data_IF_413183217684
#
_entry.id   IF_413183217684
#
_cell.length_a   1.000
_cell.length_b   1.000
_cell.length_c   1.000
_cell.angle_alpha   90.00
_cell.angle_beta   90.00
_cell.angle_gamma   90.00
#
_symmetry.space_group_name_H-M   'P 1'
#
loop_
_entity.id
_entity.type
_entity.pdbx_description
1 polymer ?
#
# COMPACT_ATOMS: atom_id res chain seq x y z
N UNK A 1 -20.86 -6.37 12.30
CA UNK A 1 -19.98 -7.59 12.02
C UNK A 1 -18.96 -6.76 10.52
N UNK A 2 -19.80 -7.16 9.81
CA UNK A 2 -18.81 -6.64 8.70
C UNK A 2 -18.39 -5.49 8.70
N UNK A 3 -18.23 -4.20 9.39
CA UNK A 3 -17.75 -2.87 9.32
C UNK A 3 -16.51 -3.01 10.42
N UNK A 4 -16.54 -4.33 10.91
CA UNK A 4 -15.43 -4.42 12.01
C UNK A 4 -14.23 -5.10 10.89
N UNK A 5 -14.81 -5.88 10.48
CA UNK A 5 -14.05 -6.66 9.78
C UNK A 5 -13.09 -6.26 8.80
N UNK A 6 -14.04 -5.23 7.59
CA UNK A 6 -13.36 -4.31 6.90
C UNK A 6 -12.48 -3.13 7.41
N UNK A 7 -12.72 -2.60 8.62
CA UNK A 7 -11.79 -1.57 9.39
C UNK A 7 -10.48 -3.22 9.59
N UNK A 8 -10.36 -4.09 10.16
CA UNK A 8 -9.10 -4.89 10.33
C UNK A 8 -8.53 -5.00 9.06
N UNK A 9 -9.72 -5.49 8.15
CA UNK A 9 -8.82 -5.36 6.53
C UNK A 9 -7.78 -4.50 6.06
N UNK A 10 -8.32 -2.63 6.30
CA UNK A 10 -7.74 -1.71 6.08
C UNK A 10 -6.48 -1.67 7.04
N UNK A 11 -6.39 -2.18 8.44
CA UNK A 11 -5.00 -2.22 9.30
C UNK A 11 -4.25 -2.76 8.37
N UNK A 12 -4.70 -3.71 7.88
CA UNK A 12 -3.63 -4.99 7.69
C UNK A 12 -2.82 -4.57 6.15
N UNK A 13 -3.63 -3.67 5.63
CA UNK A 13 -3.08 -3.22 4.10
C UNK A 13 -2.46 -2.00 4.50
N UNK A 14 -2.75 -1.21 5.28
CA UNK A 14 -1.93 -0.17 6.11
C UNK A 14 -0.62 -0.56 6.48
N UNK A 15 -0.30 -1.70 6.66
CA UNK A 15 0.71 -2.80 7.64
C UNK A 15 1.58 -3.53 7.09
N UNK A 16 1.58 -3.28 5.48
CA UNK A 16 2.14 -4.29 4.17
C UNK A 16 3.48 -3.58 4.44
N UNK A 17 4.78 -4.12 4.61
CA UNK A 17 5.76 -3.75 4.89
C UNK A 17 6.87 -4.34 3.99
N UNK A 18 6.45 -5.24 2.71
CA UNK A 18 6.67 -5.97 2.06
C UNK A 18 5.90 -6.50 0.93
N UNK A 19 6.64 -7.39 -0.25
CA UNK A 19 5.95 -7.70 -1.16
C UNK A 19 4.92 -9.05 -0.46
N UNK A 20 5.21 -9.95 0.35
CA UNK A 20 5.20 -10.97 0.77
C UNK A 20 4.09 -10.96 1.95
N UNK A 21 4.05 -9.44 2.77
CA UNK A 21 2.74 -9.10 3.43
C UNK A 21 1.53 -8.85 2.78
N UNK A 22 1.81 -8.57 1.41
CA UNK A 22 0.93 -7.84 0.53
C UNK A 22 -0.01 -9.15 -0.22
N UNK A 23 0.67 -10.08 -0.83
CA UNK A 23 0.51 -11.55 -0.75
C UNK A 23 -0.27 -12.26 0.58
N UNK A 24 -0.03 -12.20 1.67
CA UNK A 24 -0.71 -12.87 2.59
C UNK A 24 -2.14 -11.99 3.23
N UNK A 25 -1.79 -10.67 2.78
CA UNK A 25 -3.32 -9.60 2.98
C UNK A 25 -4.41 -10.21 1.89
N UNK A 26 -3.69 -9.98 0.56
CA UNK A 26 -4.00 -11.10 -0.84
C UNK A 26 -5.02 -12.04 -0.30
N UNK A 27 -4.00 -12.86 -0.33
CA UNK A 27 -5.09 -14.47 -0.07
C UNK A 27 -6.10 -14.48 1.03
N UNK A 28 -6.00 -13.72 2.28
CA UNK A 28 -7.23 -13.23 3.34
C UNK A 28 -7.91 -13.06 2.29
N UNK A 29 -8.35 -12.00 2.03
CA UNK A 29 -9.25 -11.11 1.31
C UNK A 29 -10.05 -12.10 0.06
N UNK A 30 -9.22 -12.97 -0.89
CA UNK A 30 -9.56 -14.07 -1.73
C UNK A 30 -10.56 -15.25 -0.85
N UNK A 31 -9.93 -15.55 0.28
CA UNK A 31 -10.43 -16.64 1.01
C UNK A 31 -11.66 -16.35 1.39
N UNK A 32 -11.99 -14.63 2.03
CA UNK A 32 -12.99 -14.40 2.35
C UNK A 32 -14.31 -14.04 1.87
N UNK A 33 -13.94 -13.37 0.60
CA UNK A 33 -14.98 -12.31 -0.08
C UNK A 33 -14.65 -12.95 -1.79
N UNK A 34 -13.85 -13.99 -1.83
CA UNK A 34 -13.32 -14.11 -3.73
C UNK A 34 -12.39 -13.32 -4.40
N UNK A 35 -12.84 -13.07 -5.41
CA UNK A 35 -11.96 -12.27 -6.70
C UNK A 35 -12.03 -11.29 -6.12
N UNK A 36 -10.60 -10.47 -6.14
CA UNK A 36 -10.32 -9.42 -5.96
C UNK A 36 -10.23 -8.09 -6.88
N UNK A 37 -11.91 -7.56 -6.50
CA UNK A 37 -12.03 -6.29 -7.60
C UNK A 37 -10.65 -5.26 -7.71
N UNK A 38 -10.30 -4.63 -8.89
CA UNK A 38 -9.18 -3.91 -9.47
C UNK A 38 -8.82 -2.71 -8.18
N UNK A 39 -9.78 -1.67 -7.42
CA UNK A 39 -9.75 -0.66 -6.67
C UNK A 39 -9.18 -1.39 -5.75
N UNK A 40 -9.52 -2.69 -5.03
CA UNK A 40 -8.63 -3.07 -3.80
C UNK A 40 -7.53 -3.63 -4.04
N UNK A 41 -6.93 -4.03 -5.77
CA UNK A 41 -5.82 -4.23 -5.91
C UNK A 41 -4.84 -2.99 -6.00
N UNK A 42 -5.76 -1.76 -5.80
CA UNK A 42 -4.72 -0.61 -6.35
C UNK A 42 -4.27 -0.17 -4.72
N UNK A 43 -5.10 -0.42 -4.29
CA UNK A 43 -4.68 -0.25 -2.25
C UNK A 43 -3.74 -1.27 -1.78
N UNK A 44 -3.61 -2.36 -1.87
CA UNK A 44 -2.63 -3.32 -2.02
C UNK A 44 -1.39 -2.62 -2.64
N UNK A 45 -0.90 -2.47 -3.77
CA UNK A 45 -0.55 -1.69 -4.50
C UNK A 45 0.20 -0.23 -3.90
N UNK A 46 -0.60 0.42 -3.48
CA UNK A 46 -0.34 2.43 -2.76
C UNK A 46 0.35 1.30 -1.39
N UNK A 47 -0.16 0.46 -0.81
CA UNK A 47 0.88 0.58 0.14
C UNK A 47 1.78 -0.24 0.56
N UNK A 48 1.46 -1.27 -0.95
CA UNK A 48 3.71 -1.46 -0.89
C UNK A 48 4.41 -0.16 -1.75
N UNK A 49 3.98 0.41 -2.70
CA UNK A 49 4.95 1.63 -2.95
C UNK A 49 5.06 2.24 -1.73
N UNK A 50 3.97 2.54 -0.91
CA UNK A 50 4.51 3.58 0.22
C UNK A 50 5.53 3.27 1.51
N UNK A 51 5.37 1.35 1.04
CA UNK A 51 6.66 0.97 1.94
C UNK A 51 7.70 0.77 1.31
N UNK A 52 7.94 0.80 0.24
CA UNK A 52 9.10 0.79 -0.75
C UNK A 52 9.78 2.83 -0.75
N UNK A 53 8.69 2.95 -0.94
CA UNK A 53 8.71 4.81 -1.07
C UNK A 53 9.64 5.14 0.90
N UNK A 54 8.89 4.24 1.73
CA UNK A 54 9.34 5.27 3.24
C UNK A 54 10.45 4.74 3.21
N UNK A 55 11.34 3.36 2.90
CA UNK A 55 12.34 2.49 3.11
C UNK A 55 13.28 3.71 2.24
N UNK A 56 13.49 4.04 1.33
CA UNK A 56 13.83 5.04 0.23
C UNK A 56 14.06 6.63 0.94
N UNK A 57 13.16 6.75 1.58
CA UNK A 57 13.16 8.65 2.58
C UNK A 57 12.57 9.01 1.59
N UNK A 58 11.34 8.77 0.36
CA UNK A 58 10.13 9.07 -0.14
C UNK A 58 9.32 10.18 0.98
N UNK A 59 9.27 11.28 1.10
CA UNK A 59 8.53 11.91 2.12
C UNK A 59 6.86 11.92 1.53
N UNK A 60 7.10 12.22 0.15
CA UNK A 60 5.46 12.26 -0.54
C UNK A 60 5.52 11.70 -2.28
N UNK A 61 4.43 11.50 -2.97
CA UNK A 61 4.22 11.11 -4.09
C UNK A 61 3.14 11.77 -4.17
N UNK A 62 3.07 12.47 -5.01
CA UNK A 62 2.05 13.30 -5.98
C UNK A 62 2.21 13.16 -7.56
N UNK A 63 0.88 13.16 -7.51
CA UNK A 63 0.26 13.37 -9.19
C UNK A 63 -0.11 14.63 -9.55
N UNK A 64 0.15 15.08 -10.89
CA UNK A 64 -0.39 16.44 -11.00
C UNK A 64 -0.49 16.36 -12.75
N UNK A 65 -1.73 16.04 -12.91
CA UNK A 65 -1.99 16.02 -14.61
C UNK A 65 -0.83 14.73 -15.18
N UNK A 66 0.13 14.88 -16.05
CA UNK A 66 0.75 13.94 -16.17
C UNK A 66 1.90 14.09 -15.74
N UNK A 67 2.26 15.12 -14.87
CA UNK A 67 3.93 14.80 -14.29
C UNK A 67 3.27 13.87 -12.94
N UNK A 68 4.66 13.72 -12.22
CA UNK A 68 5.01 12.71 -11.14
C UNK A 68 5.74 13.72 -10.13
N UNK A 69 5.26 14.03 -8.82
CA UNK A 69 6.56 14.99 -7.94
C UNK A 69 6.38 14.11 -6.56
N UNK A 70 7.70 13.80 -6.54
CA UNK A 70 8.78 12.62 -5.63
C UNK A 70 9.14 13.76 -4.73
N UNK A 71 8.43 13.74 -3.48
CA UNK A 71 9.15 14.71 -2.16
C UNK A 71 10.06 13.78 -1.58
N UNK A 72 11.41 14.15 -1.15
CA UNK A 72 12.10 13.06 -0.28
C UNK A 72 12.96 13.85 1.13
N UNK A 73 12.91 13.30 2.42
CA UNK A 73 13.37 13.52 3.47
C UNK A 73 14.61 14.48 2.92
N UNK A 74 15.09 15.76 4.00
CA UNK A 74 16.83 16.03 3.60
C UNK A 74 17.87 15.19 3.67
N UNK A 75 17.55 14.43 4.62
CA UNK A 75 18.78 13.18 4.87
C UNK A 75 18.09 11.82 4.10
N UNK A 76 17.34 11.87 2.84
CA UNK A 76 17.07 10.69 2.53
C UNK A 76 19.12 10.14 1.74
N UNK A 77 19.36 9.29 1.84
CA UNK A 77 20.44 9.25 1.61
C UNK A 77 20.12 8.26 0.17
N UNK A 78 20.57 8.55 -0.69
CA UNK A 78 20.75 7.99 -1.95
C UNK A 78 22.19 7.20 -2.29
N UNK A 79 22.78 5.83 -1.61
CA UNK A 79 23.55 5.14 -2.05
C UNK A 79 23.67 5.00 -4.01
#
# INVERSE_FOLDING_TARGET
QNEMQKIEIYKKIASIKNKQDMYEVEEEIEDRYGNIPPATYNLLYIALMKSHATNIGVRGIIQKGTSIIIDFYENASFD
#
